data_IF_928626819303
#
_entry.id   IF_928626819303
#
_cell.length_a   1.000
_cell.length_b   1.000
_cell.length_c   1.000
_cell.angle_alpha   90.00
_cell.angle_beta   90.00
_cell.angle_gamma   90.00
#
_symmetry.space_group_name_H-M   'P 1'
#
loop_
_entity.id
_entity.type
_entity.pdbx_description
1 polymer ?
#
# COMPACT_ATOMS: atom_id res chain seq x y z
N UNK A 1 -9.73 12.04 -34.29
CA UNK A 1 -10.14 10.77 -34.27
C UNK A 1 -10.44 9.82 -33.43
N UNK A 2 -8.87 9.13 -33.10
CA UNK A 2 -8.96 8.37 -32.35
C UNK A 2 -9.41 8.25 -30.62
N UNK A 3 -8.95 10.31 -29.94
CA UNK A 3 -9.46 10.29 -29.19
C UNK A 3 -11.17 10.68 -28.87
N UNK A 4 -10.75 11.40 -30.05
CA UNK A 4 -12.71 11.82 -30.23
C UNK A 4 -13.39 10.81 -30.16
N UNK A 5 -13.53 9.17 -30.84
CA UNK A 5 -13.75 8.45 -31.23
C UNK A 5 -13.71 7.51 -29.78
N UNK A 6 -12.40 7.10 -28.88
CA UNK A 6 -12.56 6.98 -27.60
C UNK A 6 -13.53 7.58 -26.44
N UNK A 7 -13.54 9.23 -26.79
CA UNK A 7 -14.18 9.97 -25.68
C UNK A 7 -15.90 9.73 -26.15
N UNK A 8 -16.33 9.27 -27.26
CA UNK A 8 -17.63 9.16 -27.98
C UNK A 8 -17.76 7.64 -27.40
N UNK A 9 -17.44 6.74 -27.93
CA UNK A 9 -17.35 5.31 -27.20
C UNK A 9 -17.36 5.04 -25.46
N UNK A 10 -16.67 6.07 -25.04
CA UNK A 10 -16.89 6.06 -23.09
C UNK A 10 -18.15 6.80 -22.14
N UNK A 11 -18.33 7.60 -23.27
CA UNK A 11 -20.12 8.01 -23.14
C UNK A 11 -21.05 7.22 -23.12
N UNK A 12 -20.78 6.52 -24.35
CA UNK A 12 -21.99 5.54 -24.32
C UNK A 12 -21.64 3.69 -23.85
N UNK A 13 -20.53 4.01 -22.99
CA UNK A 13 -20.36 2.40 -22.02
C UNK A 13 -20.66 2.98 -20.52
N UNK A 14 -21.62 3.26 -20.12
CA UNK A 14 -21.99 3.36 -18.59
C UNK A 14 -22.42 1.94 -18.31
N UNK A 15 -21.81 1.17 -17.89
CA UNK A 15 -21.69 -0.40 -17.24
C UNK A 15 -20.56 -1.57 -17.21
N UNK A 16 -19.84 -1.50 -17.87
CA UNK A 16 -18.24 -2.38 -18.73
C UNK A 16 -17.55 -2.52 -18.24
N UNK A 17 -16.83 -2.61 -16.68
CA UNK A 17 -15.36 -2.35 -16.40
C UNK A 17 -14.22 -3.61 -17.56
N UNK A 18 -14.63 -4.48 -18.08
CA UNK A 18 -13.75 -5.32 -18.63
C UNK A 18 -13.23 -4.91 -19.79
N UNK A 19 -14.11 -4.05 -20.59
CA UNK A 19 -14.09 -3.26 -21.96
C UNK A 19 -13.15 -2.13 -21.83
N UNK A 20 -12.69 -1.04 -20.61
CA UNK A 20 -12.18 0.13 -20.11
C UNK A 20 -10.73 -0.77 -19.97
N UNK A 21 -10.69 -1.80 -19.80
CA UNK A 21 -8.95 -2.10 -19.48
C UNK A 21 -8.62 -2.67 -21.25
N UNK A 22 -9.32 -3.36 -21.96
CA UNK A 22 -8.87 -3.59 -23.25
C UNK A 22 -8.68 -2.13 -23.94
N UNK A 23 -9.12 -1.37 -23.74
CA UNK A 23 -8.73 0.19 -24.58
C UNK A 23 -8.19 0.81 -24.13
N UNK A 24 -7.64 0.94 -22.63
CA UNK A 24 -6.17 1.76 -22.05
C UNK A 24 -4.94 0.86 -22.93
N UNK A 25 -5.27 -0.52 -22.83
CA UNK A 25 -4.03 -1.08 -23.28
C UNK A 25 -3.69 -0.98 -25.12
N UNK A 26 -5.20 -1.08 -25.62
CA UNK A 26 -4.69 -0.30 -26.80
C UNK A 26 -4.13 1.12 -27.46
N UNK A 27 -4.52 1.90 -25.95
CA UNK A 27 -4.31 3.44 -25.90
C UNK A 27 -2.52 3.54 -25.35
N UNK A 28 -2.50 2.51 -24.66
CA UNK A 28 -1.26 2.91 -24.22
C UNK A 28 -0.02 2.18 -24.78
N UNK A 29 -0.47 1.28 -25.69
CA UNK A 29 0.48 0.76 -27.29
C UNK A 29 0.77 1.97 -28.48
N UNK A 30 -0.71 2.82 -28.29
CA UNK A 30 -0.79 3.90 -29.47
C UNK A 30 0.02 4.78 -29.21
N UNK A 31 0.27 5.50 -28.35
CA UNK A 31 1.12 6.29 -27.29
C UNK A 31 2.73 6.06 -27.98
N UNK A 32 2.75 4.72 -27.29
CA UNK A 32 4.65 4.02 -27.44
C UNK A 32 4.81 4.27 -29.11
N UNK A 33 3.57 3.68 -30.05
CA UNK A 33 3.93 3.83 -31.14
C UNK A 33 4.25 5.35 -32.23
N UNK A 34 3.26 6.51 -31.58
CA UNK A 34 3.28 7.60 -32.13
C UNK A 34 2.82 8.80 -31.33
N UNK A 35 4.48 8.96 -30.52
CA UNK A 35 3.92 10.37 -29.70
C UNK A 35 3.53 11.24 -29.99
N UNK A 36 4.28 11.75 -31.09
CA UNK A 36 3.76 13.04 -31.98
C UNK A 36 2.67 13.01 -32.04
N UNK A 37 1.70 12.24 -32.33
CA UNK A 37 0.35 12.16 -33.02
C UNK A 37 -0.32 12.81 -31.56
N UNK A 38 -0.16 12.05 -30.55
CA UNK A 38 -0.54 11.77 -28.99
C UNK A 38 -0.51 13.90 -28.60
N UNK A 39 0.95 14.22 -28.67
CA UNK A 39 0.62 15.67 -28.37
C UNK A 39 0.33 16.46 -28.75
N UNK A 40 -0.11 16.07 -30.11
CA UNK A 40 -1.37 17.31 -30.81
C UNK A 40 -2.55 17.83 -29.83
N UNK A 41 -2.68 16.22 -29.36
CA UNK A 41 -4.31 16.49 -28.95
C UNK A 41 -4.34 16.96 -27.25
N UNK A 42 -3.10 17.70 -26.52
CA UNK A 42 -2.83 17.90 -25.86
C UNK A 42 -3.72 18.67 -24.66
N UNK A 43 -4.61 19.37 -25.67
CA UNK A 43 -5.25 20.39 -25.14
C UNK A 43 -6.84 19.96 -25.19
N UNK A 44 -7.19 19.06 -25.73
CA UNK A 44 -8.74 18.42 -25.74
C UNK A 44 -8.36 16.99 -24.63
N UNK A 45 -7.08 16.78 -24.38
CA UNK A 45 -7.02 16.07 -23.25
C UNK A 45 -7.45 16.82 -21.98
N UNK A 46 -6.63 17.72 -22.20
CA UNK A 46 -6.79 18.75 -20.68
C UNK A 46 -8.01 19.59 -20.40
N UNK A 47 -9.37 19.42 -21.34
CA UNK A 47 -10.19 19.55 -21.29
C UNK A 47 -10.95 18.50 -20.88
N UNK A 48 -10.66 17.54 -21.37
CA UNK A 48 -11.53 16.23 -20.97
C UNK A 48 -11.00 15.56 -19.39
N UNK A 49 -9.74 16.40 -19.01
CA UNK A 49 -9.50 15.80 -17.49
C UNK A 49 -10.51 17.20 -16.59
N UNK A 50 -11.30 17.92 -17.19
CA UNK A 50 -12.39 18.40 -16.63
C UNK A 50 -13.98 18.04 -16.55
N UNK A 51 -13.90 16.88 -17.26
CA UNK A 51 -15.01 16.02 -17.28
C UNK A 51 -15.99 15.46 -16.26
N UNK A 52 -17.13 15.48 -16.21
CA UNK A 52 -18.29 15.11 -15.09
C UNK A 52 -17.73 13.58 -14.74
N UNK A 53 -17.64 12.76 -16.08
CA UNK A 53 -17.22 11.32 -16.22
C UNK A 53 -15.94 10.81 -15.37
N UNK A 54 -15.93 10.32 -14.03
CA UNK A 54 -14.87 9.74 -13.45
C UNK A 54 -13.73 8.60 -13.49
N UNK A 55 -14.47 8.43 -14.51
CA UNK A 55 -13.16 7.31 -15.49
C UNK A 55 -12.33 8.24 -16.61
N UNK A 56 -13.74 9.14 -17.75
CA UNK A 56 -12.61 10.09 -18.50
C UNK A 56 -11.92 10.75 -18.08
N UNK A 57 -12.10 11.33 -16.62
CA UNK A 57 -11.57 11.96 -16.08
C UNK A 57 -10.10 11.17 -15.54
N UNK A 58 -10.07 9.85 -15.06
CA UNK A 58 -8.96 9.79 -14.76
C UNK A 58 -7.71 9.33 -15.94
N UNK A 59 -8.60 8.07 -16.84
CA UNK A 59 -7.74 8.25 -18.21
C UNK A 59 -7.21 9.42 -18.96
N UNK A 60 -7.77 10.26 -18.78
CA UNK A 60 -7.39 12.13 -19.98
C UNK A 60 -6.40 12.41 -18.69
N UNK A 61 -6.39 12.43 -17.14
CA UNK A 61 -5.04 12.99 -16.25
C UNK A 61 -3.64 11.43 -16.44
N UNK A 62 -4.04 10.38 -16.56
CA UNK A 62 -3.32 9.57 -17.29
C UNK A 62 -2.69 9.91 -18.91
N UNK A 63 -3.42 10.02 -19.75
CA UNK A 63 -2.49 10.44 -20.98
C UNK A 63 -1.63 11.61 -20.55
N UNK A 64 -2.39 12.72 -20.01
CA UNK A 64 -1.94 14.20 -19.99
C UNK A 64 -0.78 14.11 -19.40
N UNK A 65 -0.35 13.21 -18.18
CA UNK A 65 0.96 12.37 -17.39
C UNK A 65 1.63 12.08 -18.58
N UNK A 66 1.47 11.00 -19.09
CA UNK A 66 2.16 10.79 -20.32
C UNK A 66 2.84 11.64 -21.51
N UNK A 67 1.66 12.43 -21.71
CA UNK A 67 2.63 13.30 -22.82
C UNK A 67 3.20 14.11 -22.35
N UNK A 68 3.38 15.04 -20.82
CA UNK A 68 3.98 15.73 -20.11
C UNK A 68 5.25 15.08 -19.89
N UNK A 69 5.71 14.02 -19.60
CA UNK A 69 6.73 12.88 -19.14
C UNK A 69 7.95 13.09 -19.03
N UNK A 70 8.15 13.93 -20.19
CA UNK A 70 9.43 14.60 -20.19
C UNK A 70 9.56 15.81 -19.91
N UNK A 71 9.09 16.57 -19.45
CA UNK A 71 9.10 18.14 -19.13
C UNK A 71 8.73 17.85 -17.79
N UNK A 72 9.71 18.14 -16.54
CA UNK A 72 9.46 18.21 -15.50
C UNK A 72 8.69 19.42 -14.92
N UNK A 73 8.73 20.71 -15.60
CA UNK A 73 7.85 21.75 -14.69
C UNK A 73 6.30 21.59 -15.53
N UNK A 74 6.25 21.13 -16.94
CA UNK A 74 4.92 20.95 -17.28
C UNK A 74 3.66 20.01 -16.38
N UNK A 75 4.99 18.86 -15.50
CA UNK A 75 4.29 17.99 -14.85
C UNK A 75 3.90 18.78 -13.69
N UNK A 76 4.77 19.68 -12.75
CA UNK A 76 4.65 20.34 -11.77
C UNK A 76 3.81 21.58 -12.02
N UNK A 77 3.30 21.87 -13.07
CA UNK A 77 2.18 23.20 -13.25
C UNK A 77 0.97 22.14 -13.24
N UNK A 78 0.94 21.31 -13.92
CA UNK A 78 -0.30 20.05 -13.65
C UNK A 78 -0.56 19.76 -12.55
N UNK A 79 0.44 19.25 -11.47
CA UNK A 79 -0.26 18.97 -10.17
C UNK A 79 -0.55 20.20 -9.60
N UNK A 80 -0.23 21.46 -9.43
CA UNK A 80 0.09 23.09 -9.24
C UNK A 80 -1.88 22.92 -9.37
N UNK A 81 -2.01 22.67 -10.94
CA UNK A 81 -3.31 23.30 -11.18
C UNK A 81 -4.67 22.56 -11.12
N UNK A 82 -4.56 21.08 -10.77
CA UNK A 82 -5.40 20.17 -10.26
C UNK A 82 -5.47 20.21 -8.82
N UNK A 83 -4.28 20.58 -7.68
CA UNK A 83 -4.49 20.49 -6.43
C UNK A 83 -5.68 21.68 -5.88
N UNK A 84 -5.35 22.60 -6.67
CA UNK A 84 -6.15 23.94 -6.56
C UNK A 84 -7.73 24.15 -7.04
N UNK A 85 -7.76 23.29 -8.05
CA UNK A 85 -9.34 23.43 -9.08
C UNK A 85 -9.80 21.80 -8.70
N UNK A 86 -8.89 21.05 -8.14
CA UNK A 86 -9.63 19.34 -7.23
C UNK A 86 -9.93 18.61 -8.55
N UNK A 87 -10.08 17.52 -8.00
CA UNK A 87 -10.47 16.54 -9.24
C UNK A 87 -11.63 15.88 -8.15
N UNK A 88 -12.72 14.95 -8.93
CA UNK A 88 -13.82 14.55 -8.76
C UNK A 88 -13.41 12.81 -8.23
N UNK A 89 -12.95 12.38 -9.61
CA UNK A 89 -13.01 10.85 -9.44
C UNK A 89 -11.67 10.54 -8.43
N UNK A 90 -11.86 9.63 -7.49
CA UNK A 90 -10.86 9.21 -6.24
C UNK A 90 -9.82 8.37 -7.36
N UNK A 91 -9.96 7.67 -8.62
CA UNK A 91 -9.09 7.18 -8.77
C UNK A 91 -8.37 8.39 -9.67
N UNK A 92 -8.54 8.91 -10.03
CA UNK A 92 -7.61 10.80 -10.64
C UNK A 92 -6.90 11.05 -9.95
N UNK A 93 -7.60 11.36 -8.25
CA UNK A 93 -6.85 11.96 -7.32
C UNK A 93 -5.73 11.17 -6.89
N UNK A 94 -5.79 9.56 -6.47
CA UNK A 94 -4.92 8.62 -6.47
C UNK A 94 -3.46 8.62 -7.55
N UNK A 95 -3.95 8.68 -8.56
CA UNK A 95 -3.06 8.96 -9.69
C UNK A 95 -2.31 10.42 -9.53
N UNK A 96 -3.23 11.50 -9.47
CA UNK A 96 -2.03 12.43 -9.06
C UNK A 96 -1.33 12.45 -7.66
N UNK A 97 -1.65 12.01 -6.26
CA UNK A 97 -0.84 11.57 -5.45
C UNK A 97 0.62 10.63 -5.73
N UNK A 98 0.63 9.32 -6.78
CA UNK A 98 1.28 9.29 -6.86
C UNK A 98 2.43 9.86 -8.47
N UNK A 99 2.15 10.70 -8.56
CA UNK A 99 2.71 11.98 -9.66
C UNK A 99 3.48 12.55 -8.90
N UNK A 100 2.97 13.65 -7.38
CA UNK A 100 3.42 14.19 -6.49
C UNK A 100 4.53 13.49 -6.07
N UNK A 101 4.01 12.60 -5.66
CA UNK A 101 5.20 11.85 -4.56
C UNK A 101 6.49 11.53 -5.36
N UNK A 102 6.35 11.23 -6.84
CA UNK A 102 7.19 10.89 -7.69
C UNK A 102 8.38 12.23 -7.74
N UNK A 103 7.52 13.69 -8.14
CA UNK A 103 8.53 14.82 -7.96
C UNK A 103 8.67 15.17 -6.91
N UNK A 104 8.30 14.83 -5.40
CA UNK A 104 8.53 14.85 -4.06
C UNK A 104 10.52 14.39 -4.26
N UNK A 105 10.35 12.86 -4.17
CA UNK A 105 11.15 11.36 -4.19
C UNK A 105 12.22 12.39 -5.31
N UNK A 106 12.23 12.71 -6.55
CA UNK A 106 13.01 13.15 -7.79
C UNK A 106 13.68 14.85 -7.24
N UNK A 107 12.95 15.38 -6.17
CA UNK A 107 13.54 17.24 -5.77
C UNK A 107 14.24 16.55 -3.96
N UNK A 108 14.46 15.58 -3.43
CA UNK A 108 14.81 15.34 -2.51
C UNK A 108 14.14 15.91 -1.72
N UNK A 109 12.80 16.07 -1.64
CA UNK A 109 11.78 16.66 -0.78
C UNK A 109 11.73 18.43 -0.77
N UNK A 110 12.37 19.53 -1.81
CA UNK A 110 12.51 21.17 -1.44
C UNK A 110 11.04 21.03 -2.54
N UNK A 111 10.35 20.25 -3.23
CA UNK A 111 8.71 20.98 -3.74
C UNK A 111 8.19 20.36 -2.61
N UNK A 112 7.41 21.36 -1.54
CA UNK A 112 6.74 21.81 -0.60
C UNK A 112 4.96 21.72 -1.00
N UNK A 113 5.44 22.37 -2.44
CA UNK A 113 3.70 22.25 -2.98
C UNK A 113 2.81 20.73 -3.18
N UNK A 114 3.95 19.88 -3.77
CA UNK A 114 3.54 19.03 -4.49
C UNK A 114 3.59 17.93 -2.84
N UNK A 115 4.51 18.52 -1.55
CA UNK A 115 4.30 17.30 -0.41
C UNK A 115 2.55 17.69 0.29
N UNK A 116 2.73 19.07 -0.19
CA UNK A 116 1.11 19.46 0.63
C UNK A 116 -0.02 19.58 0.21
N UNK A 117 -0.47 19.02 -1.12
CA UNK A 117 -0.92 18.17 -1.72
C UNK A 117 -1.49 17.03 -1.35
N UNK A 118 -0.50 16.50 -0.91
CA UNK A 118 -0.59 14.88 -0.46
C UNK A 118 -0.79 15.06 1.11
N UNK A 119 -0.22 15.62 1.67
CA UNK A 119 -0.49 16.01 3.10
C UNK A 119 -2.48 16.29 3.07
N UNK A 120 -2.84 17.13 2.01
CA UNK A 120 -4.31 17.78 2.29
C UNK A 120 -5.26 16.28 1.76
N UNK A 121 -4.59 15.57 1.00
CA UNK A 121 -5.05 14.75 0.70
C UNK A 121 -5.78 13.15 1.83
N UNK A 122 -4.78 13.70 2.85
CA UNK A 122 -4.76 12.36 4.19
C UNK A 122 -6.50 12.70 4.79
N UNK A 123 -7.03 14.00 4.79
CA UNK A 123 -8.66 14.49 5.17
C UNK A 123 -9.41 14.38 4.24
N UNK A 124 -9.23 13.90 2.90
CA UNK A 124 -10.58 13.20 1.76
C UNK A 124 -11.35 12.90 2.22
N UNK A 125 -12.74 12.68 1.61
CA UNK A 125 -13.94 12.27 2.10
C UNK A 125 -13.68 10.24 1.03
N UNK A 126 -12.84 10.40 0.42
CA UNK A 126 -12.30 9.06 -0.07
C UNK A 126 -11.45 8.18 0.81
N UNK A 127 -11.92 6.92 1.34
CA UNK A 127 -10.86 6.17 2.52
C UNK A 127 -9.63 5.70 1.37
N UNK A 128 -10.12 5.43 -0.16
CA UNK A 128 -8.87 4.87 -0.80
C UNK A 128 -7.77 6.26 -1.22
N UNK A 129 -8.27 7.17 -1.32
CA UNK A 129 -7.50 8.81 -1.43
C UNK A 129 -6.61 8.72 -0.38
N UNK A 130 -7.47 8.78 1.01
CA UNK A 130 -6.87 9.09 2.16
C UNK A 130 -5.83 7.95 2.85
N UNK A 131 -5.69 6.63 1.98
CA UNK A 131 -5.03 5.06 2.10
C UNK A 131 -3.50 5.36 1.13
N UNK A 132 -4.19 6.16 -0.19
CA UNK A 132 -2.76 6.32 -1.10
C UNK A 132 -2.00 7.48 -0.53
N UNK A 133 -2.80 8.20 -0.01
CA UNK A 133 -1.67 9.80 0.49
C UNK A 133 -0.82 9.10 1.61
N UNK A 134 -1.41 8.74 2.40
CA UNK A 134 -0.59 7.79 4.09
C UNK A 134 0.38 7.13 3.42
N UNK A 135 -0.02 6.13 2.80
CA UNK A 135 1.12 5.29 1.77
C UNK A 135 2.36 5.31 1.09
N UNK A 136 1.57 7.05 0.16
CA UNK A 136 2.94 7.53 -0.41
C UNK A 136 3.76 8.53 1.14
N UNK A 137 3.12 9.02 1.52
CA UNK A 137 3.83 10.01 2.52
C UNK A 137 4.85 9.22 3.63
N UNK A 138 4.84 7.54 3.73
CA UNK A 138 5.24 6.36 4.94
C UNK A 138 6.49 6.23 3.57
N UNK A 139 6.36 6.05 2.21
CA UNK A 139 7.46 5.48 1.73
C UNK A 139 8.45 5.87 1.61
N UNK A 140 8.62 8.27 1.05
CA UNK A 140 9.17 8.73 1.04
C UNK A 140 10.63 8.82 2.45
N UNK A 141 11.63 8.76 1.28
CA UNK A 141 13.02 8.47 2.20
C UNK A 141 13.47 9.51 3.12
N UNK A 142 13.11 10.80 2.94
CA UNK A 142 13.47 12.35 3.67
C UNK A 142 12.36 12.60 4.52
N UNK A 143 11.54 12.25 5.13
CA UNK A 143 10.00 12.36 6.18
C UNK A 143 10.33 12.92 7.63
N UNK A 144 9.31 13.81 7.75
CA UNK A 144 10.01 14.52 9.31
C UNK A 144 8.87 13.74 10.08
N UNK A 145 9.29 13.34 11.40
CA UNK A 145 8.32 12.91 12.52
C UNK A 145 7.05 13.00 12.43
N UNK A 146 6.87 14.81 12.19
CA UNK A 146 5.61 14.98 12.45
C UNK A 146 4.86 14.97 10.70
N UNK A 147 5.41 14.63 9.63
CA UNK A 147 4.77 14.53 8.51
C UNK A 147 4.24 12.88 9.19
N UNK A 148 5.23 12.45 9.02
CA UNK A 148 5.14 10.99 9.58
C UNK A 148 4.17 10.89 10.58
N UNK A 149 3.83 11.30 12.09
CA UNK A 149 3.11 10.74 12.25
C UNK A 149 1.27 11.34 12.10
N UNK A 150 1.24 11.79 11.21
CA UNK A 150 -0.13 12.37 10.54
C UNK A 150 -0.55 11.52 9.83
N UNK A 151 0.71 10.67 8.92
CA UNK A 151 -0.09 9.91 8.07
C UNK A 151 -0.17 8.16 9.12
N UNK A 152 0.70 8.09 10.06
CA UNK A 152 0.73 7.00 11.22
C UNK A 152 -1.17 6.89 12.19
N UNK A 153 -1.47 8.87 12.17
CA UNK A 153 -2.83 8.80 12.80
C UNK A 153 -3.84 8.00 12.08
N UNK A 154 -3.77 8.45 10.33
CA UNK A 154 -4.74 7.74 9.61
C UNK A 154 -4.51 6.52 9.36
N UNK A 155 -3.95 5.96 9.29
CA UNK A 155 -3.64 4.35 9.41
C UNK A 155 -4.49 3.60 10.93
N UNK A 156 -3.82 4.60 11.56
CA UNK A 156 -4.55 3.46 13.09
C UNK A 156 -5.71 3.99 13.12
N UNK A 157 -6.62 4.69 12.02
CA UNK A 157 -7.75 4.66 12.41
C UNK A 157 -9.00 3.83 11.48
N UNK A 158 -7.71 3.67 10.56
CA UNK A 158 -8.05 1.90 9.67
C UNK A 158 -7.68 1.19 10.33
N UNK A 159 -7.18 0.89 10.94
CA UNK A 159 -7.16 -0.71 12.04
C UNK A 159 -8.44 -0.49 12.57
N UNK A 160 -9.47 0.23 13.26
CA UNK A 160 -10.61 -0.30 13.95
C UNK A 160 -11.56 0.08 12.25
N UNK A 161 -11.33 -0.24 11.51
CA UNK A 161 -12.50 -0.14 10.29
C UNK A 161 -12.95 -0.87 9.89
N UNK A 162 -14.61 -1.38 9.56
CA UNK A 162 -15.41 -2.24 9.58
C UNK A 162 -15.34 -2.92 8.53
N UNK A 163 -14.29 -2.57 7.57
CA UNK A 163 -14.32 -3.16 6.06
C UNK A 163 -12.56 -3.82 6.02
N UNK A 164 -12.54 -4.99 6.24
CA UNK A 164 -11.63 -5.60 5.90
C UNK A 164 -10.41 -5.42 5.33
N UNK A 165 -10.40 -4.85 3.79
CA UNK A 165 -9.50 -4.57 3.12
C UNK A 165 -8.48 -3.34 3.72
N UNK A 166 -9.47 -2.48 4.26
CA UNK A 166 -8.77 -0.96 5.16
C UNK A 166 -7.97 -1.54 6.09
N UNK A 167 -8.50 -2.33 6.82
CA UNK A 167 -8.09 -2.75 8.12
C UNK A 167 -6.45 -3.64 7.73
N UNK A 168 -6.42 -4.49 6.62
CA UNK A 168 -5.12 -5.25 5.82
C UNK A 168 -3.93 -4.39 5.18
N UNK A 169 -4.74 -3.26 5.00
CA UNK A 169 -3.73 -2.31 3.86
C UNK A 169 -3.08 -1.31 5.13
N UNK A 170 -3.60 -1.05 6.20
CA UNK A 170 -3.41 -0.27 7.28
C UNK A 170 -2.28 -1.63 7.79
N UNK A 171 -2.47 -2.22 8.33
CA UNK A 171 -1.63 -3.16 8.67
C UNK A 171 -0.17 -3.79 8.20
N UNK A 172 -0.30 -4.11 6.75
CA UNK A 172 0.30 -4.10 5.93
C UNK A 172 1.64 -2.86 5.71
N UNK A 173 0.90 -1.56 5.90
CA UNK A 173 1.93 -0.53 5.67
C UNK A 173 2.92 -0.13 6.88
N UNK A 174 1.57 -0.22 8.12
CA UNK A 174 2.58 -0.27 9.46
C UNK A 174 3.61 -1.29 9.65
N UNK A 175 3.69 -2.53 9.27
CA UNK A 175 4.31 -3.61 9.32
C UNK A 175 5.64 -3.59 8.39
N UNK A 176 5.70 -2.69 7.49
CA UNK A 176 6.86 -2.19 6.54
C UNK A 176 7.27 -1.50 7.37
N UNK A 177 7.20 -0.08 7.92
CA UNK A 177 7.65 0.73 8.47
C UNK A 177 8.16 0.50 9.88
N UNK A 178 7.70 -0.63 10.35
CA UNK A 178 8.22 -0.77 11.80
C UNK A 178 9.38 -1.14 12.15
N UNK A 179 10.83 -1.30 10.74
CA UNK A 179 11.76 -1.57 11.29
C UNK A 179 12.28 -0.90 10.99
N UNK A 180 11.85 0.65 10.58
CA UNK A 180 13.25 1.92 10.06
C UNK A 180 12.55 2.98 11.23
N UNK A 181 11.08 2.83 11.40
CA UNK A 181 10.16 4.07 12.35
C UNK A 181 9.42 3.24 13.75
N UNK A 182 10.35 2.35 14.50
CA UNK A 182 9.57 1.67 15.91
C UNK A 182 8.94 2.28 16.34
N UNK A 183 9.82 3.36 17.31
CA UNK A 183 8.65 4.25 17.68
C UNK A 183 7.64 5.08 17.41
N UNK A 184 7.41 5.11 16.28
CA UNK A 184 6.24 6.05 15.46
C UNK A 184 4.96 5.37 16.09
N UNK A 185 5.33 3.26 15.23
CA UNK A 185 4.26 2.11 14.55
C UNK A 185 4.36 2.18 16.53
N UNK A 186 4.74 2.03 17.59
CA UNK A 186 4.34 1.42 19.04
C UNK A 186 2.87 2.26 19.54
N UNK A 187 2.54 3.98 19.24
CA UNK A 187 1.33 4.38 19.10
C UNK A 187 -0.05 3.59 18.73
N UNK A 188 0.48 2.73 17.89
CA UNK A 188 -0.87 1.60 17.23
C UNK A 188 -0.55 0.51 17.80
N UNK A 189 0.16 -0.18 18.60
CA UNK A 189 0.05 -1.44 19.56
C UNK A 189 -1.15 -2.03 19.84
N UNK A 190 -1.92 -0.73 20.93
CA UNK A 190 -2.82 -1.52 21.52
C UNK A 190 -4.29 -1.82 20.42
N UNK A 191 -4.26 -1.34 18.98
CA UNK A 191 -5.22 -1.31 17.87
C UNK A 191 -4.71 -2.50 17.32
N UNK A 192 -3.24 -2.91 17.25
CA UNK A 192 -2.85 -3.83 16.69
C UNK A 192 -3.52 -5.84 17.42
N UNK A 193 -3.12 -5.35 18.63
CA UNK A 193 -3.76 -6.58 19.76
C UNK A 193 -5.01 -6.31 19.43
N UNK A 194 -5.91 -5.78 19.81
CA UNK A 194 -6.91 -5.88 19.04
C UNK A 194 -7.20 -6.98 17.91
N UNK A 195 -6.28 -6.88 16.73
CA UNK A 195 -6.80 -7.77 15.43
C UNK A 195 -5.97 -8.60 15.19
N UNK A 196 -5.56 -9.37 16.68
CA UNK A 196 -4.98 -10.94 16.84
C UNK A 196 -6.21 -11.46 16.69
N UNK A 197 -7.32 -11.10 17.13
CA UNK A 197 -8.72 -11.83 17.04
C UNK A 197 -9.39 -11.90 15.65
N UNK A 198 -8.93 -11.22 15.01
CA UNK A 198 -9.50 -11.29 13.35
C UNK A 198 -9.77 -12.30 12.74
N UNK A 199 -11.29 -12.17 12.26
CA UNK A 199 -11.80 -13.50 11.26
C UNK A 199 -10.95 -13.29 10.11
N UNK A 200 -9.98 -12.20 9.43
CA UNK A 200 -9.19 -12.36 8.55
C UNK A 200 -7.66 -13.29 8.86
N UNK A 201 -7.65 -14.35 8.98
CA UNK A 201 -5.95 -14.87 9.45
C UNK A 201 -4.89 -13.82 8.53
N UNK A 202 -4.85 -13.38 7.51
CA UNK A 202 -4.07 -12.62 6.92
C UNK A 202 -3.75 -11.61 7.73
N UNK A 203 -4.98 -10.40 8.41
CA UNK A 203 -4.43 -9.34 9.06
C UNK A 203 -4.41 -9.72 10.62
N UNK A 204 -4.64 -10.90 11.20
CA UNK A 204 -3.96 -11.15 12.32
C UNK A 204 -3.03 -11.71 12.39
N UNK A 205 -2.35 -12.49 10.75
CA UNK A 205 -0.86 -13.06 11.32
C UNK A 205 0.00 -12.01 11.16
N UNK A 206 -0.21 -10.39 10.67
CA UNK A 206 0.35 -9.60 9.81
C UNK A 206 0.20 -8.20 11.62
N UNK A 207 -0.34 -8.40 11.73
CA UNK A 207 -1.05 -7.81 13.61
C UNK A 207 0.69 -8.51 14.28
N UNK A 208 0.42 -9.74 14.57
CA UNK A 208 1.35 -10.60 15.15
C UNK A 208 2.67 -9.96 14.79
N UNK A 209 2.87 -10.15 13.38
CA UNK A 209 3.95 -9.99 12.93
C UNK A 209 4.75 -9.01 13.43
N UNK A 210 4.12 -7.40 13.35
CA UNK A 210 4.08 -6.04 13.77
C UNK A 210 4.34 -5.66 15.10
N UNK A 211 4.32 -6.24 15.78
CA UNK A 211 4.05 -6.39 17.07
C UNK A 211 5.04 -7.14 17.70
N UNK A 212 5.56 -7.85 17.18
CA UNK A 212 6.69 -8.85 17.47
C UNK A 212 8.17 -8.22 17.05
N UNK A 213 7.66 -6.79 15.98
CA UNK A 213 8.97 -6.20 15.35
C UNK A 213 8.76 -4.90 16.83
N UNK A 214 7.41 -4.03 17.09
CA UNK A 214 7.36 -3.31 17.80
C UNK A 214 7.40 -3.32 18.88
N UNK A 215 7.05 -4.65 19.77
CA UNK A 215 6.81 -4.83 21.21
C UNK A 215 7.89 -4.95 22.24
N UNK A 216 7.62 -4.33 23.48
CA UNK A 216 8.51 -4.43 24.80
C UNK A 216 8.53 -6.33 25.23
N UNK A 217 9.43 -6.40 25.73
CA UNK A 217 9.56 -7.88 25.84
C UNK A 217 8.43 -8.48 26.44
N UNK A 218 8.13 -7.95 27.16
CA UNK A 218 7.03 -8.44 28.56
C UNK A 218 5.47 -8.29 27.52
N UNK A 219 5.26 -7.91 26.61
CA UNK A 219 4.28 -7.62 25.43
C UNK A 219 4.45 -9.14 24.83
N UNK A 220 5.55 -9.29 24.33
CA UNK A 220 6.02 -10.49 23.42
C UNK A 220 5.70 -11.84 24.56
N UNK A 221 6.07 -12.14 25.64
CA UNK A 221 5.54 -13.63 26.18
C UNK A 221 3.65 -13.60 26.03
N UNK A 222 2.80 -12.42 26.36
CA UNK A 222 1.30 -12.53 26.45
C UNK A 222 1.24 -12.68 24.78
N UNK A 223 1.76 -11.63 23.48
CA UNK A 223 1.64 -12.46 22.22
C UNK A 223 1.93 -14.09 22.25
N UNK A 224 2.91 -14.45 22.77
CA UNK A 224 3.04 -16.09 22.18
C UNK A 224 2.04 -17.27 23.11
N UNK A 225 1.62 -16.59 24.03
CA UNK A 225 0.35 -17.46 24.69
C UNK A 225 -1.06 -17.42 23.68
N UNK A 226 -0.77 -16.16 22.82
CA UNK A 226 -2.45 -15.79 21.95
C UNK A 226 -1.95 -16.38 20.39
N UNK A 227 -0.56 -16.49 19.98
CA UNK A 227 0.18 -17.50 19.14
C UNK A 227 -0.33 -18.57 18.95
N UNK A 228 -0.17 -19.00 20.21
CA UNK A 228 -0.07 -20.69 20.37
C UNK A 228 -1.46 -21.21 20.17
N UNK A 229 -2.58 -20.56 20.41
CA UNK A 229 -4.04 -20.51 20.53
C UNK A 229 -4.11 -20.20 18.80
N UNK A 230 -3.71 -19.65 18.44
CA UNK A 230 -4.27 -19.39 16.73
C UNK A 230 -3.32 -20.45 16.28
N UNK A 231 -2.10 -21.17 16.13
CA UNK A 231 -1.70 -22.08 16.07
C UNK A 231 -2.36 -23.16 15.57
N UNK A 232 -2.70 -23.43 17.25
CA UNK A 232 -3.68 -24.80 17.01
C UNK A 232 -5.24 -25.15 16.49
N UNK A 233 -5.30 -23.59 16.78
CA UNK A 233 -7.02 -24.10 15.70
C UNK A 233 -6.64 -23.98 14.45
N UNK A 234 -5.35 -23.88 13.56
CA UNK A 234 -4.81 -24.01 12.59
C UNK A 234 -4.30 -25.52 11.77
N UNK A 235 -5.18 -26.96 11.38
CA UNK A 235 -4.63 -27.94 11.99
C UNK A 235 -3.83 -28.38 10.58
N UNK A 236 -4.36 -27.19 9.37
CA UNK A 236 -3.96 -27.73 7.67
C UNK A 236 -2.13 -27.77 7.65
N UNK A 237 -1.89 -28.98 7.05
CA UNK A 237 -0.15 -28.54 6.94
C UNK A 237 0.51 -27.47 5.88
N UNK A 238 -0.11 -26.99 5.09
CA UNK A 238 0.88 -26.11 3.69
C UNK A 238 0.73 -24.95 4.22
N UNK A 239 -0.36 -24.32 5.05
CA UNK A 239 0.20 -23.01 5.24
C UNK A 239 0.75 -22.47 6.38
N UNK A 240 0.93 -23.31 7.26
CA UNK A 240 1.65 -23.65 8.25
C UNK A 240 3.20 -23.01 7.87
N UNK A 241 3.70 -23.78 6.67
CA UNK A 241 5.07 -23.14 5.99
C UNK A 241 5.48 -21.96 5.47
N UNK A 242 4.22 -21.07 5.25
CA UNK A 242 4.52 -19.68 4.88
C UNK A 242 4.50 -18.98 6.00
N UNK A 243 3.43 -18.60 6.99
CA UNK A 243 2.86 -17.96 8.27
C UNK A 243 4.15 -18.33 8.92
N UNK A 244 4.65 -19.80 9.21
CA UNK A 244 6.11 -20.02 10.33
C UNK A 244 7.13 -19.15 9.77
N UNK A 245 7.59 -19.41 8.38
CA UNK A 245 8.60 -18.49 7.80
C UNK A 245 8.68 -17.23 7.63
N UNK A 246 7.44 -16.95 7.50
CA UNK A 246 7.36 -14.90 8.10
C UNK A 246 7.23 -14.87 9.41
N UNK A 247 6.88 -14.93 10.20
CA UNK A 247 7.18 -15.02 11.67
C UNK A 247 8.07 -15.47 12.62
N UNK A 248 8.79 -16.59 11.83
CA UNK A 248 9.80 -17.11 12.43
C UNK A 248 10.86 -16.31 11.74
N UNK A 249 11.07 -15.70 11.03
CA UNK A 249 12.19 -15.03 10.45
C UNK A 249 12.10 -13.65 11.17
N UNK A 250 10.70 -12.99 11.34
CA UNK A 250 10.80 -12.01 12.26
C UNK A 250 11.28 -12.17 13.96
N UNK A 251 10.76 -13.33 14.41
CA UNK A 251 11.18 -13.86 15.64
C UNK A 251 12.44 -14.35 15.95
N UNK A 252 13.30 -14.74 14.43
CA UNK A 252 14.87 -14.66 14.49
C UNK A 252 15.41 -13.48 14.84
N UNK A 253 15.03 -12.72 13.77
CA UNK A 253 15.39 -11.72 14.18
C UNK A 253 15.30 -10.36 15.47
N UNK A 254 14.35 -10.74 16.48
CA UNK A 254 14.15 -10.05 18.00
C UNK A 254 14.27 -10.71 18.67
N UNK A 255 14.76 -11.94 18.84
CA UNK A 255 14.64 -12.77 20.03
C UNK A 255 16.54 -13.84 19.87
N UNK A 256 17.15 -13.73 18.87
CA UNK A 256 18.20 -14.71 18.28
C UNK A 256 17.78 -16.03 18.83
N UNK A 257 18.70 -16.70 18.27
CA UNK A 257 18.65 -18.36 17.72
C UNK A 257 18.34 -18.81 19.10
N UNK A 258 18.70 -18.61 20.43
CA UNK A 258 18.87 -19.04 21.36
C UNK A 258 17.09 -19.33 22.62
N UNK A 259 16.43 -18.57 21.81
CA UNK A 259 15.15 -18.81 22.62
C UNK A 259 13.91 -19.43 21.19
N UNK A 260 14.32 -19.63 20.40
CA UNK A 260 13.73 -20.35 18.89
C UNK A 260 13.79 -21.65 19.73
N UNK A 261 14.32 -22.48 20.37
CA UNK A 261 14.56 -24.02 20.69
C UNK A 261 13.50 -24.29 22.03
N UNK A 262 13.12 -23.35 22.64
CA UNK A 262 12.33 -23.40 23.80
C UNK A 262 10.48 -23.25 23.62
N UNK A 263 10.37 -22.48 22.23
CA UNK A 263 9.16 -22.17 21.70
C UNK A 263 8.79 -24.26 20.59
N UNK A 264 9.90 -24.33 20.42
CA UNK A 264 10.15 -25.68 19.84
C UNK A 264 9.47 -26.39 20.74
N UNK A 265 10.25 -26.63 21.77
CA UNK A 265 9.93 -27.28 22.93
C UNK A 265 8.40 -27.82 23.08
N UNK A 266 7.84 -26.25 23.76
CA UNK A 266 6.78 -26.28 24.79
C UNK A 266 5.05 -26.22 23.37
N UNK A 267 5.13 -26.12 22.51
CA UNK A 267 3.96 -26.06 21.15
C UNK A 267 4.15 -26.59 19.76
N UNK A 268 4.96 -27.10 19.44
CA UNK A 268 4.66 -27.96 18.13
C UNK A 268 4.44 -29.29 18.30
N UNK A 269 3.39 -29.82 16.96
CA UNK A 269 3.42 -30.77 16.37
C UNK A 269 4.79 -31.51 15.74
N UNK A 270 5.55 -32.70 16.89
CA UNK A 270 5.93 -33.63 16.78
C UNK A 270 6.82 -33.79 15.26
N UNK A 271 6.18 -32.97 14.25
CA UNK A 271 7.31 -33.26 12.94
C UNK A 271 8.28 -32.80 12.51
N UNK A 272 8.86 -31.97 13.30
CA UNK A 272 10.27 -31.49 13.39
C UNK A 272 11.53 -32.66 13.53
N UNK A 273 11.30 -33.29 14.41
CA UNK A 273 12.34 -34.16 14.99
C UNK A 273 12.58 -35.36 13.96
N UNK A 274 12.21 -36.02 13.13
CA UNK A 274 12.37 -36.99 11.97
C UNK A 274 12.70 -36.52 10.87
N UNK A 275 12.20 -35.43 10.97
CA UNK A 275 12.77 -34.84 9.07
C UNK A 275 13.96 -34.37 9.30
N UNK A 276 14.52 -33.65 10.25
CA UNK A 276 16.07 -32.96 10.25
C UNK A 276 16.74 -34.18 10.91
N UNK A 277 16.24 -35.24 11.97
CA UNK A 277 17.42 -36.66 11.92
C UNK A 277 17.46 -37.57 10.21
N UNK A 278 16.32 -37.29 9.69
CA UNK A 278 16.67 -37.97 8.60
C UNK A 278 17.42 -37.17 7.35
N UNK A 279 17.51 -36.09 7.63
CA UNK A 279 18.50 -34.96 6.72
C UNK A 279 20.17 -35.17 6.97
N UNK A 280 20.37 -34.83 8.68
CA UNK A 280 21.68 -35.74 8.71
C UNK A 280 21.88 -37.39 8.88
N UNK A 281 21.36 -38.17 8.25
CA UNK A 281 21.67 -39.27 8.12
C UNK A 281 21.63 -39.16 6.20
N UNK A 282 21.15 -38.12 5.73
CA UNK A 282 21.62 -38.29 4.11
C UNK A 282 23.07 -37.64 3.80
N UNK A 283 23.66 -37.03 4.58
CA UNK A 283 24.94 -36.20 4.95
C UNK A 283 26.32 -36.87 5.02
N UNK A 284 26.02 -38.10 5.57
CA UNK A 284 26.89 -39.40 5.93
C UNK A 284 27.00 -40.52 5.08
#
# INVERSE_FOLDING_TARGET
MVVQWWLKQQKQMDGQSSFCFFCSTSFFTSIKRSPDVVRRWANEVQEAVSSDNHMVQFHALSLLYQIRSSDRLAILKMVQKFSKSGLRSPLAICYLIRIAAKLVEEDDGSDRIAFQFIESCLRNKHEMVVYEAASAIVRMPSISSGELASAISVLQIFLSSPKSALRFAAVRTLNRISINYPQAVISCNVDLEQLITDQNRSIATLAITTLLKTGAEASVERLMKQIGTFLCQDSSSIKKKMVYTSTASAIKASLGTAKIIQFQLSGGPKIAHEEVQQAQRRDN
#
